data_IF_260716399613
#
_entry.id   IF_260716399613
#
_cell.length_a   1.000
_cell.length_b   1.000
_cell.length_c   1.000
_cell.angle_alpha   90.00
_cell.angle_beta   90.00
_cell.angle_gamma   90.00
#
_symmetry.space_group_name_H-M   'P 1'
#
loop_
_entity.id
_entity.type
_entity.pdbx_description
1 polymer ?
#
# COMPACT_ATOMS: atom_id res chain seq x y z
N UNK A 1 -43.21 -7.50 -53.40
CA UNK A 1 -42.10 -8.33 -53.47
C UNK A 1 -41.06 -7.34 -52.37
N UNK A 2 -41.11 -8.53 -51.41
CA UNK A 2 -40.14 -7.96 -49.96
C UNK A 2 -38.32 -7.82 -50.15
N UNK A 3 -37.87 -7.14 -50.22
CA UNK A 3 -36.21 -7.64 -49.94
C UNK A 3 -35.64 -6.72 -49.16
N UNK A 4 -35.52 -7.70 -47.83
CA UNK A 4 -34.72 -7.08 -46.79
C UNK A 4 -33.12 -6.54 -47.47
N UNK A 5 -33.14 -5.63 -46.67
CA UNK A 5 -31.41 -5.38 -46.45
C UNK A 5 -30.72 -5.98 -45.31
N UNK A 6 -29.56 -6.75 -45.91
CA UNK A 6 -28.96 -7.66 -44.12
C UNK A 6 -27.60 -6.64 -43.93
N UNK A 7 -27.73 -5.91 -43.00
CA UNK A 7 -26.90 -5.35 -42.50
C UNK A 7 -25.44 -5.89 -41.82
N UNK A 8 -24.31 -6.86 -42.57
CA UNK A 8 -23.30 -7.24 -42.11
C UNK A 8 -22.25 -6.35 -41.66
N UNK A 9 -22.26 -6.13 -40.66
CA UNK A 9 -20.79 -5.40 -39.70
C UNK A 9 -19.60 -6.11 -40.10
N UNK A 10 -18.77 -5.91 -41.10
CA UNK A 10 -17.65 -6.48 -41.61
C UNK A 10 -16.66 -6.78 -40.28
N UNK A 11 -16.03 -7.54 -39.74
CA UNK A 11 -15.24 -7.63 -38.78
C UNK A 11 -13.88 -7.80 -39.51
N UNK A 12 -13.40 -6.23 -39.01
CA UNK A 12 -11.92 -5.66 -39.45
C UNK A 12 -11.05 -6.87 -38.80
N UNK A 13 -10.08 -7.66 -39.29
CA UNK A 13 -9.25 -8.05 -38.16
C UNK A 13 -7.81 -7.52 -38.32
N UNK A 14 -7.40 -7.32 -37.17
CA UNK A 14 -5.54 -6.37 -36.95
C UNK A 14 -4.81 -6.93 -37.61
N UNK A 15 -3.70 -6.17 -38.09
CA UNK A 15 -2.47 -6.82 -38.82
C UNK A 15 -1.52 -7.54 -37.83
N UNK A 16 -1.19 -8.70 -38.23
CA UNK A 16 -0.43 -9.54 -37.97
C UNK A 16 1.06 -9.04 -38.21
N UNK A 17 1.84 -8.44 -37.45
CA UNK A 17 3.58 -8.98 -37.70
C UNK A 17 4.40 -7.37 -37.43
N UNK A 18 4.90 -7.25 -36.19
CA UNK A 18 5.88 -6.63 -36.22
C UNK A 18 7.16 -8.05 -34.93
N UNK A 19 7.71 -9.14 -35.73
CA UNK A 19 8.69 -9.23 -34.87
C UNK A 19 9.58 -8.62 -35.30
N UNK A 20 10.74 -8.10 -33.80
CA UNK A 20 12.42 -8.39 -33.87
C UNK A 20 11.79 -8.01 -32.48
N UNK A 21 12.47 -7.77 -31.54
CA UNK A 21 13.47 -7.39 -30.59
C UNK A 21 13.34 -7.78 -28.92
N UNK A 22 13.56 -8.27 -28.22
CA UNK A 22 14.05 -8.64 -27.17
C UNK A 22 14.15 -7.44 -26.02
N UNK A 23 13.93 -7.28 -24.56
CA UNK A 23 13.68 -8.19 -23.86
C UNK A 23 12.55 -7.11 -22.49
N UNK A 24 12.23 -8.24 -21.57
CA UNK A 24 11.26 -8.10 -20.22
C UNK A 24 10.23 -6.62 -20.12
N UNK A 25 8.50 -7.33 -20.32
CA UNK A 25 7.80 -6.29 -19.41
C UNK A 25 6.72 -6.40 -20.32
N UNK A 26 5.48 -7.25 -19.83
CA UNK A 26 3.89 -6.96 -20.12
C UNK A 26 3.45 -5.83 -19.99
N UNK A 27 2.79 -5.32 -20.42
CA UNK A 27 1.44 -3.90 -19.93
C UNK A 27 0.88 -5.06 -18.91
N UNK A 28 0.25 -4.19 -17.86
CA UNK A 28 -1.38 -4.44 -17.41
C UNK A 28 -2.05 -3.64 -17.40
N UNK A 29 -3.19 -4.41 -18.07
CA UNK A 29 -4.61 -3.64 -18.32
C UNK A 29 -5.18 -4.07 -17.37
N UNK A 30 -5.71 -3.27 -16.35
CA UNK A 30 -6.90 -3.32 -15.24
C UNK A 30 -8.27 -3.69 -15.36
N UNK A 31 -8.06 -4.95 -15.63
CA UNK A 31 -9.03 -5.75 -15.19
C UNK A 31 -9.17 -6.96 -14.75
N UNK A 32 -7.77 -7.75 -14.35
CA UNK A 32 -7.57 -9.30 -14.23
C UNK A 32 -6.96 -9.64 -13.19
N UNK A 33 -7.49 -9.96 -12.03
CA UNK A 33 -6.90 -10.70 -11.10
C UNK A 33 -6.06 -11.78 -11.68
N UNK A 34 -4.90 -11.52 -10.86
CA UNK A 34 -3.52 -12.19 -11.38
C UNK A 34 -4.00 -13.18 -11.77
N UNK A 35 -3.58 -14.42 -13.08
CA UNK A 35 -3.77 -15.80 -13.35
C UNK A 35 -2.76 -16.46 -12.03
N UNK A 36 -1.96 -16.00 -11.71
CA UNK A 36 -1.61 -16.93 -10.58
C UNK A 36 -2.03 -17.15 -8.85
N UNK A 37 -3.87 -16.01 -9.12
CA UNK A 37 -4.62 -16.70 -7.97
C UNK A 37 -5.39 -18.01 -8.37
N UNK A 38 -5.72 -18.31 -9.39
CA UNK A 38 -6.59 -19.41 -9.80
C UNK A 38 -6.16 -20.64 -9.82
N UNK A 39 -4.46 -20.70 -9.90
CA UNK A 39 -3.41 -21.74 -10.01
C UNK A 39 -3.70 -22.51 -8.50
N UNK A 40 -3.55 -21.45 -7.59
CA UNK A 40 -3.82 -21.97 -6.28
C UNK A 40 -4.86 -22.12 -5.26
N UNK A 41 -5.82 -21.36 -5.83
CA UNK A 41 -7.39 -21.83 -5.32
C UNK A 41 -8.02 -23.44 -5.67
N UNK A 42 -7.29 -23.75 -6.64
CA UNK A 42 -7.78 -25.14 -7.57
C UNK A 42 -6.83 -26.63 -6.42
N UNK A 43 -5.86 -26.43 -5.68
CA UNK A 43 -5.35 -27.40 -4.77
C UNK A 43 -6.18 -27.48 -3.38
N UNK A 44 -7.45 -27.43 -3.27
CA UNK A 44 -7.89 -28.17 -2.54
C UNK A 44 -7.11 -29.52 -2.04
N UNK A 45 -5.97 -29.62 -1.41
CA UNK A 45 -5.74 -30.51 -0.99
C UNK A 45 -6.40 -31.81 -1.39
N UNK A 46 -6.11 -32.84 -2.08
CA UNK A 46 -7.35 -33.62 -2.08
C UNK A 46 -7.37 -34.56 -0.72
N UNK A 47 -8.34 -34.82 -0.03
CA UNK A 47 -8.70 -35.41 1.04
C UNK A 47 -8.51 -36.72 0.80
N UNK A 48 -7.04 -37.30 0.65
CA UNK A 48 -7.05 -38.44 0.41
C UNK A 48 -8.07 -39.39 1.67
N UNK A 49 -8.54 -39.41 1.53
CA UNK A 49 -8.82 -40.83 2.50
C UNK A 49 -8.00 -42.37 2.18
N UNK A 50 -6.97 -42.19 3.25
CA UNK A 50 -6.04 -42.96 3.40
C UNK A 50 -6.88 -44.12 3.65
N UNK A 51 -7.29 -44.75 2.55
CA UNK A 51 -8.22 -46.53 2.43
C UNK A 51 -6.61 -46.99 3.32
N UNK A 52 -6.60 -47.38 3.98
CA UNK A 52 -5.72 -48.52 5.37
C UNK A 52 -5.89 -49.46 4.90
N UNK A 53 -6.01 -50.28 3.90
CA UNK A 53 -6.44 -51.11 3.19
C UNK A 53 -5.50 -52.23 3.94
N UNK A 54 -5.98 -52.62 4.91
CA UNK A 54 -5.23 -53.49 5.81
C UNK A 54 -4.67 -53.13 7.33
N UNK A 55 -5.12 -53.04 7.73
CA UNK A 55 -4.16 -53.12 9.18
C UNK A 55 -5.29 -54.21 10.13
N UNK A 56 -4.35 -55.44 10.20
CA UNK A 56 -4.34 -56.74 10.46
C UNK A 56 -4.44 -56.86 12.32
N UNK A 57 -4.16 -56.05 12.55
CA UNK A 57 -4.16 -56.19 13.83
C UNK A 57 -5.02 -55.99 15.00
N UNK A 58 -5.39 -57.03 15.80
CA UNK A 58 -6.04 -56.89 17.14
C UNK A 58 -6.13 -55.29 17.64
N UNK A 59 -7.43 -55.29 18.06
CA UNK A 59 -7.71 -54.33 19.06
C UNK A 59 -6.56 -53.86 20.45
N UNK A 60 -6.39 -55.20 20.97
CA UNK A 60 -5.36 -55.57 22.05
C UNK A 60 -3.99 -55.01 21.76
N UNK A 61 -3.61 -55.48 20.46
CA UNK A 61 -2.55 -55.46 19.95
C UNK A 61 -2.03 -53.92 19.78
N UNK A 62 -2.81 -53.26 18.81
CA UNK A 62 -3.30 -52.08 19.13
C UNK A 62 -2.79 -50.99 20.20
N UNK A 63 -3.69 -51.17 20.93
CA UNK A 63 -3.59 -50.78 22.30
C UNK A 63 -2.37 -50.79 23.00
N UNK A 64 -1.41 -52.11 22.76
CA UNK A 64 -0.71 -52.52 23.63
C UNK A 64 1.13 -51.37 22.90
N UNK A 65 0.73 -51.33 21.58
CA UNK A 65 1.97 -50.71 20.64
C UNK A 65 1.40 -49.05 20.86
N UNK A 66 0.54 -48.82 21.37
CA UNK A 66 0.16 -47.05 21.57
C UNK A 66 0.83 -46.75 23.21
N UNK A 67 0.31 -47.96 23.96
CA UNK A 67 1.26 -48.11 25.41
C UNK A 67 2.44 -48.04 25.52
N UNK A 68 3.04 -48.47 24.25
CA UNK A 68 4.82 -48.79 24.58
C UNK A 68 5.24 -47.26 23.73
N UNK A 69 4.60 -47.03 22.79
CA UNK A 69 5.64 -45.85 22.34
C UNK A 69 5.17 -44.51 23.29
N UNK A 70 4.02 -44.46 23.58
CA UNK A 70 3.92 -43.49 25.10
C UNK A 70 5.06 -43.27 26.56
N UNK A 71 5.16 -44.49 26.49
CA UNK A 71 6.56 -44.69 27.15
C UNK A 71 8.11 -44.51 26.97
N UNK A 72 8.29 -44.54 25.46
CA UNK A 72 9.32 -43.67 24.98
C UNK A 72 9.63 -42.72 24.83
N UNK A 73 10.89 -41.95 25.04
CA UNK A 73 11.26 -40.75 24.57
C UNK A 73 11.63 -40.13 23.23
N UNK A 74 11.49 -38.89 23.25
CA UNK A 74 11.56 -38.05 22.34
C UNK A 74 12.31 -38.42 20.90
N UNK A 75 13.93 -38.95 21.46
CA UNK A 75 14.71 -39.38 20.57
C UNK A 75 14.80 -40.44 20.21
N UNK A 76 14.38 -41.32 21.23
CA UNK A 76 13.97 -42.62 20.67
C UNK A 76 12.70 -43.06 19.35
N UNK A 77 11.86 -42.07 20.22
CA UNK A 77 10.59 -42.33 19.31
C UNK A 77 10.99 -41.57 17.46
N UNK A 78 11.73 -40.42 17.58
CA UNK A 78 12.27 -39.33 16.10
C UNK A 78 13.22 -40.76 15.48
N UNK A 79 13.83 -41.27 16.61
CA UNK A 79 14.99 -42.49 15.55
C UNK A 79 13.97 -43.67 15.30
N UNK A 80 12.78 -43.68 15.78
CA UNK A 80 11.92 -45.22 15.28
C UNK A 80 11.43 -44.37 14.01
N UNK A 81 10.74 -43.71 14.03
CA UNK A 81 9.83 -42.81 12.78
C UNK A 81 10.58 -43.12 11.73
N UNK A 82 12.26 -42.04 12.11
CA UNK A 82 13.38 -42.08 10.65
C UNK A 82 13.52 -43.49 10.09
N UNK A 83 13.95 -44.54 11.06
CA UNK A 83 14.46 -46.24 10.43
C UNK A 83 13.01 -46.15 9.58
N UNK A 84 11.76 -46.59 10.24
CA UNK A 84 10.47 -46.71 9.40
C UNK A 84 10.06 -45.93 8.30
N UNK A 85 10.43 -44.69 8.04
CA UNK A 85 10.31 -44.17 7.23
C UNK A 85 11.11 -44.42 6.06
N UNK A 86 12.25 -44.25 6.30
CA UNK A 86 13.44 -45.38 5.43
C UNK A 86 13.10 -46.95 4.75
N UNK A 87 12.39 -47.15 5.93
CA UNK A 87 12.16 -48.69 5.22
C UNK A 87 10.82 -49.38 4.47
N UNK A 88 9.77 -48.40 4.74
CA UNK A 88 8.31 -48.82 4.56
C UNK A 88 8.48 -47.12 3.61
N UNK A 89 7.42 -47.88 2.63
CA UNK A 89 6.91 -46.56 1.21
C UNK A 89 5.71 -45.77 1.85
N UNK A 90 5.13 -46.52 2.56
CA UNK A 90 3.81 -46.29 2.63
C UNK A 90 3.55 -44.98 4.24
N UNK A 91 4.74 -45.47 5.20
CA UNK A 91 5.48 -44.63 6.29
C UNK A 91 5.94 -43.12 5.58
N UNK A 92 6.95 -43.21 4.72
CA UNK A 92 7.53 -42.34 3.43
C UNK A 92 6.46 -41.76 3.21
N UNK A 93 5.61 -42.06 2.17
CA UNK A 93 4.90 -41.13 1.60
C UNK A 93 3.97 -40.44 2.24
N UNK A 94 3.12 -41.08 3.74
CA UNK A 94 2.53 -40.22 5.19
C UNK A 94 3.15 -39.10 5.86
N UNK A 95 4.24 -39.09 5.52
CA UNK A 95 5.41 -38.25 6.38
C UNK A 95 5.82 -37.25 5.24
N UNK A 96 5.83 -37.39 4.01
CA UNK A 96 6.49 -36.69 2.81
C UNK A 96 4.68 -35.36 2.47
N UNK A 97 3.48 -36.03 2.80
CA UNK A 97 2.60 -35.83 2.95
C UNK A 97 2.71 -34.45 3.89
N UNK A 98 2.25 -35.11 5.18
CA UNK A 98 2.66 -34.37 6.17
C UNK A 98 3.21 -32.75 5.91
N UNK A 99 4.44 -33.32 5.94
CA UNK A 99 5.45 -32.22 5.65
C UNK A 99 4.98 -30.79 4.85
N UNK A 100 4.45 -31.29 3.37
CA UNK A 100 3.74 -30.19 2.22
C UNK A 100 2.74 -29.63 3.13
N UNK A 101 1.42 -30.34 3.93
CA UNK A 101 1.06 -29.45 4.29
C UNK A 101 1.48 -28.63 5.57
N UNK A 102 2.34 -28.96 6.14
CA UNK A 102 3.07 -27.81 7.07
C UNK A 102 3.68 -26.77 6.33
N UNK A 103 4.34 -26.95 5.50
CA UNK A 103 5.27 -25.91 4.59
C UNK A 103 3.92 -25.34 3.80
N UNK A 104 3.04 -25.78 3.52
CA UNK A 104 2.10 -25.08 2.23
C UNK A 104 0.97 -23.66 3.77
N UNK A 105 1.00 -24.30 4.82
CA UNK A 105 -0.20 -23.70 6.14
C UNK A 105 0.87 -22.88 6.57
N UNK A 106 2.24 -22.74 6.85
CA UNK A 106 3.32 -21.99 7.03
C UNK A 106 3.47 -20.82 5.92
N UNK A 107 3.10 -21.11 4.78
CA UNK A 107 3.56 -19.82 3.75
C UNK A 107 1.95 -19.32 3.45
N UNK A 108 1.33 -20.00 3.45
CA UNK A 108 -0.45 -19.30 4.10
C UNK A 108 -0.67 -18.06 4.60
N UNK A 109 -0.21 -18.65 6.10
CA UNK A 109 0.22 -17.79 6.97
C UNK A 109 0.90 -16.51 6.96
N UNK A 110 2.18 -16.53 6.66
CA UNK A 110 2.71 -15.58 6.09
C UNK A 110 2.45 -14.32 4.91
N UNK A 111 2.23 -15.49 3.92
CA UNK A 111 1.06 -14.54 2.86
C UNK A 111 0.18 -13.73 3.29
N UNK A 112 -0.84 -14.09 4.84
CA UNK A 112 -1.82 -13.33 5.78
C UNK A 112 -0.75 -12.19 6.25
N UNK A 113 -0.01 -12.71 6.79
CA UNK A 113 1.01 -11.55 7.50
C UNK A 113 1.20 -10.44 7.01
N UNK A 114 1.82 -10.16 5.51
CA UNK A 114 2.37 -9.83 4.77
C UNK A 114 1.38 -8.77 4.18
N UNK A 115 -0.02 -9.51 4.14
CA UNK A 115 -1.28 -8.70 3.18
C UNK A 115 -1.58 -7.86 4.45
N UNK A 116 -1.74 -8.66 5.39
CA UNK A 116 -2.18 -7.67 6.98
C UNK A 116 -1.01 -6.43 7.09
N UNK A 117 0.11 -6.25 7.23
CA UNK A 117 0.68 -5.52 6.95
C UNK A 117 0.90 -4.49 6.24
N UNK A 118 0.54 -4.93 5.07
CA UNK A 118 0.52 -4.08 3.35
C UNK A 118 -0.71 -3.57 3.76
N UNK A 119 -1.80 -3.66 3.73
CA UNK A 119 -2.84 -3.14 4.37
C UNK A 119 -3.13 -2.03 5.79
N UNK A 120 -1.98 -2.61 6.53
CA UNK A 120 -1.44 -1.26 7.45
C UNK A 120 -1.32 -0.42 6.73
N UNK A 121 0.07 -0.48 6.58
CA UNK A 121 0.89 0.51 5.73
C UNK A 121 0.06 1.31 4.90
N UNK A 122 -0.48 1.06 3.89
CA UNK A 122 -1.86 1.55 2.70
C UNK A 122 -2.63 2.41 3.73
N UNK A 123 -2.81 1.79 4.79
CA UNK A 123 -4.23 2.71 5.07
C UNK A 123 -3.35 3.79 6.07
N UNK A 124 -2.15 3.75 6.37
CA UNK A 124 -1.42 4.69 7.45
C UNK A 124 -0.66 5.62 6.24
N UNK A 125 -0.87 5.52 4.76
CA UNK A 125 -0.25 5.92 3.57
C UNK A 125 -1.37 6.62 3.09
N UNK A 126 -2.44 6.41 2.84
CA UNK A 126 -3.66 7.26 2.40
C UNK A 126 -3.92 7.76 3.38
N UNK A 127 -3.53 8.24 4.68
CA UNK A 127 -3.70 9.19 5.74
C UNK A 127 -3.04 10.35 5.83
N UNK A 128 -2.05 10.46 4.63
CA UNK A 128 -0.94 11.16 4.17
C UNK A 128 -1.26 12.34 3.84
N UNK A 129 -1.65 13.03 4.47
CA UNK A 129 -1.56 14.71 3.65
C UNK A 129 -0.37 15.76 3.01
N UNK A 130 -0.82 15.78 2.22
CA UNK A 130 0.08 17.02 1.32
C UNK A 130 -0.71 18.14 0.83
N UNK A 131 0.18 19.38 1.43
CA UNK A 131 0.15 20.62 1.47
C UNK A 131 0.54 21.46 -0.31
N UNK A 132 0.90 20.32 -1.06
CA UNK A 132 1.46 21.23 -2.51
C UNK A 132 0.49 22.51 -3.06
N UNK A 133 -1.21 21.81 -2.43
CA UNK A 133 -2.13 23.16 -3.10
C UNK A 133 -2.08 23.99 -2.68
N UNK A 134 -1.54 23.96 -0.92
CA UNK A 134 -1.58 25.43 -0.62
C UNK A 134 -0.02 26.57 -0.65
N UNK A 135 0.58 25.86 -0.91
CA UNK A 135 2.11 26.30 -1.43
C UNK A 135 1.74 27.25 -2.62
N UNK A 136 1.27 26.21 -3.69
CA UNK A 136 1.02 26.76 -4.87
C UNK A 136 0.24 27.95 -5.27
N UNK A 137 -0.52 28.34 -3.92
CA UNK A 137 -2.06 28.99 -4.05
C UNK A 137 -1.12 30.29 -3.63
N UNK A 138 -0.16 30.02 -2.72
CA UNK A 138 0.55 31.18 -2.02
C UNK A 138 1.44 32.23 -3.29
N UNK A 139 2.20 30.74 -3.83
CA UNK A 139 2.91 30.97 -5.14
C UNK A 139 2.22 32.27 -6.01
N UNK A 140 1.27 31.20 -6.52
CA UNK A 140 0.61 31.76 -7.81
C UNK A 140 -0.08 33.76 -7.11
N UNK A 141 -0.72 33.54 -5.71
CA UNK A 141 -1.24 35.02 -5.43
C UNK A 141 -0.16 35.87 -5.43
N UNK A 142 1.05 35.52 -4.65
CA UNK A 142 2.15 36.80 -4.43
C UNK A 142 3.03 37.10 -5.89
N UNK A 143 3.10 36.16 -6.58
CA UNK A 143 3.49 36.25 -7.69
C UNK A 143 3.57 36.46 -8.99
N UNK A 144 1.96 36.04 -9.33
CA UNK A 144 1.51 35.65 -10.61
C UNK A 144 0.37 36.25 -10.96
N UNK A 145 -0.76 35.88 -10.15
CA UNK A 145 -2.24 36.98 -10.08
C UNK A 145 -2.52 38.07 -10.58
N UNK A 146 -1.71 38.87 -10.26
CA UNK A 146 -2.04 40.21 -9.86
C UNK A 146 -0.70 41.13 -11.30
N UNK A 147 0.43 40.21 -11.43
CA UNK A 147 1.34 40.75 -12.08
C UNK A 147 0.61 41.47 -13.57
N UNK A 148 -0.40 41.62 -14.07
CA UNK A 148 -0.85 42.50 -15.51
C UNK A 148 -1.02 43.84 -14.58
N UNK A 149 -1.49 44.02 -13.53
CA UNK A 149 -2.71 44.96 -12.62
C UNK A 149 -1.01 46.08 -12.34
N UNK A 150 -1.42 47.29 -12.82
CA UNK A 150 -0.31 48.38 -12.41
C UNK A 150 -0.27 48.56 -10.54
N UNK A 151 1.18 48.95 -10.06
CA UNK A 151 1.34 48.89 -8.61
C UNK A 151 0.10 49.60 -7.67
N UNK A 152 -0.09 50.46 -8.09
CA UNK A 152 -1.24 51.04 -7.43
C UNK A 152 -2.44 50.36 -7.15
N UNK A 153 -3.15 49.90 -8.19
CA UNK A 153 -3.94 48.49 -8.25
C UNK A 153 -3.61 47.10 -7.53
N UNK A 154 -2.32 47.12 -7.82
CA UNK A 154 -2.08 45.50 -6.63
C UNK A 154 -1.90 46.20 -5.07
N UNK A 155 -1.55 47.59 -5.36
CA UNK A 155 -1.83 47.87 -3.42
C UNK A 155 -3.59 47.35 -2.90
N UNK A 156 -4.58 47.86 -3.72
CA UNK A 156 -5.61 47.70 -3.33
C UNK A 156 -6.10 46.05 -3.51
N UNK A 157 -5.25 45.55 -3.44
CA UNK A 157 -5.35 44.30 -3.45
C UNK A 157 -4.78 43.41 -2.33
N UNK A 158 -3.43 43.81 -2.07
CA UNK A 158 -2.57 43.38 -1.37
C UNK A 158 -2.94 42.85 -0.04
N UNK A 159 -3.79 43.35 0.61
CA UNK A 159 -4.79 43.47 1.86
C UNK A 159 -5.27 41.67 1.94
N UNK A 160 -5.88 41.45 0.72
CA UNK A 160 -6.94 40.43 0.79
C UNK A 160 -5.91 39.39 0.40
N UNK A 161 -5.06 39.74 -0.11
CA UNK A 161 -4.21 38.28 -0.25
C UNK A 161 -3.24 38.06 0.87
N UNK A 162 -3.08 39.09 1.43
CA UNK A 162 -2.38 38.81 2.86
C UNK A 162 -3.03 37.97 3.74
N UNK A 163 -4.46 38.39 3.57
CA UNK A 163 -5.82 37.36 4.70
C UNK A 163 -5.62 36.10 3.48
N UNK A 164 -5.81 35.59 2.54
CA UNK A 164 -5.26 34.62 2.15
C UNK A 164 -4.35 34.10 2.32
N UNK A 165 -3.05 34.16 2.27
CA UNK A 165 -1.72 33.39 3.28
C UNK A 165 -1.84 32.90 4.34
N UNK A 166 -2.84 33.94 5.18
CA UNK A 166 -3.02 33.28 6.47
C UNK A 166 -4.14 32.34 7.02
N UNK A 167 -5.02 32.57 5.97
CA UNK A 167 -6.15 31.24 5.38
C UNK A 167 -5.78 29.87 5.08
N UNK A 168 -4.62 30.39 4.60
CA UNK A 168 -3.71 28.73 3.65
C UNK A 168 -2.49 28.21 5.11
N UNK A 169 -2.29 28.62 5.45
CA UNK A 169 -1.39 28.84 7.15
C UNK A 169 -2.35 28.11 8.28
N UNK A 170 -3.17 28.81 8.23
CA UNK A 170 -4.48 28.22 9.10
C UNK A 170 -4.96 26.82 8.40
N UNK A 171 -5.42 26.63 7.36
CA UNK A 171 -5.37 25.33 6.82
C UNK A 171 -4.49 24.40 7.12
N UNK A 172 -3.50 24.41 7.16
CA UNK A 172 -2.25 23.49 6.93
C UNK A 172 -2.47 23.11 8.48
N UNK A 173 -2.39 23.87 9.43
CA UNK A 173 -2.43 23.74 11.20
C UNK A 173 -3.60 23.02 11.00
N UNK A 174 -4.91 23.80 10.54
CA UNK A 174 -5.67 22.70 11.38
C UNK A 174 -6.04 20.98 10.82
N UNK A 175 -4.85 21.24 9.58
CA UNK A 175 -4.96 19.52 9.02
C UNK A 175 -4.57 18.57 9.35
N UNK A 176 -3.66 19.16 10.65
CA UNK A 176 -2.53 18.35 11.50
C UNK A 176 -2.96 18.57 12.67
N UNK A 177 -3.31 16.87 13.17
CA UNK A 177 -3.64 16.36 14.61
C UNK A 177 -2.39 15.45 15.48
N UNK A 178 -2.90 15.83 16.64
CA UNK A 178 -1.78 15.02 17.44
C UNK A 178 -1.45 13.00 16.92
N UNK A 179 -2.65 12.86 16.81
CA UNK A 179 -2.15 11.40 16.15
C UNK A 179 -2.05 11.24 14.55
N UNK A 180 -1.89 12.32 13.65
CA UNK A 180 -1.61 12.59 12.51
C UNK A 180 -0.24 11.81 12.30
N UNK A 181 -0.40 10.55 10.78
CA UNK A 181 1.18 10.59 10.50
C UNK A 181 2.47 11.33 10.63
N UNK A 182 3.51 10.93 11.22
CA UNK A 182 4.91 11.38 11.10
C UNK A 182 4.75 12.68 9.73
N UNK A 183 4.68 11.77 8.78
CA UNK A 183 5.25 12.06 7.28
C UNK A 183 3.84 13.01 6.92
N UNK A 184 2.76 13.42 7.42
CA UNK A 184 1.85 14.49 7.41
C UNK A 184 2.37 16.04 7.99
N UNK A 185 3.02 15.84 9.56
CA UNK A 185 3.02 16.62 10.21
C UNK A 185 5.06 17.02 9.32
N UNK A 186 5.15 16.54 9.29
CA UNK A 186 6.71 17.02 8.10
C UNK A 186 6.18 17.53 7.01
N UNK A 187 5.35 16.99 6.28
CA UNK A 187 5.35 17.82 5.24
C UNK A 187 4.30 19.08 5.18
N UNK A 188 3.68 19.50 6.12
CA UNK A 188 2.97 20.02 7.14
C UNK A 188 4.48 21.15 7.11
N UNK A 189 5.09 21.27 8.29
CA UNK A 189 6.61 21.81 8.15
C UNK A 189 7.36 22.57 7.22
N UNK A 190 7.18 21.42 6.37
CA UNK A 190 8.08 21.75 4.84
C UNK A 190 7.11 22.77 4.24
N UNK A 191 6.01 22.88 4.14
CA UNK A 191 5.07 23.92 3.93
C UNK A 191 5.08 25.14 4.08
N UNK A 192 5.00 25.23 5.04
CA UNK A 192 4.78 26.45 6.25
C UNK A 192 6.43 27.22 6.08
N UNK A 193 7.83 26.40 5.95
CA UNK A 193 8.69 26.59 5.16
C UNK A 193 8.89 27.57 4.05
N UNK A 194 8.27 26.53 2.95
CA UNK A 194 8.04 27.02 1.66
C UNK A 194 7.24 28.17 1.78
N UNK A 195 5.77 28.79 2.25
CA UNK A 195 5.52 29.41 2.60
C UNK A 195 6.18 30.54 3.23
N UNK A 196 6.76 30.53 3.67
CA UNK A 196 7.68 31.80 4.27
C UNK A 196 8.77 32.49 3.69
N UNK A 197 9.66 31.06 2.87
CA UNK A 197 10.48 31.58 1.92
C UNK A 197 9.63 32.50 0.10
N UNK A 198 8.30 32.14 0.37
CA UNK A 198 7.80 32.75 -0.65
C UNK A 198 7.36 34.00 -0.59
N UNK A 199 6.98 34.29 0.94
CA UNK A 199 6.17 35.43 1.45
C UNK A 199 7.95 36.35 1.55
N UNK A 200 8.85 35.86 1.69
CA UNK A 200 10.56 36.43 2.20
C UNK A 200 11.13 36.56 0.73
N UNK A 201 10.30 35.95 -0.21
CA UNK A 201 10.78 36.28 -1.89
C UNK A 201 10.42 37.49 -2.51
N UNK A 202 8.68 37.71 -2.27
CA UNK A 202 8.26 38.33 -2.93
C UNK A 202 8.53 39.78 -3.02
N UNK A 203 8.89 40.20 -4.26
CA UNK A 203 9.64 41.55 -4.48
C UNK A 203 8.59 43.09 -4.97
N UNK A 204 7.39 42.44 -5.52
CA UNK A 204 6.27 43.03 -6.28
C UNK A 204 5.18 43.71 -5.42
N UNK A 205 4.43 44.84 -5.78
CA UNK A 205 3.95 45.31 -4.72
C UNK A 205 3.18 44.61 -3.97
N UNK A 206 2.27 43.58 -4.39
CA UNK A 206 2.12 42.78 -3.58
C UNK A 206 2.82 41.72 -2.23
N UNK A 207 3.86 41.19 -3.18
CA UNK A 207 5.00 40.72 -2.33
C UNK A 207 5.63 41.39 -1.18
N UNK A 208 5.60 42.33 -1.46
CA UNK A 208 6.20 43.46 -0.21
C UNK A 208 5.03 43.94 1.12
N UNK A 209 4.20 43.92 0.49
CA UNK A 209 2.65 44.19 1.13
C UNK A 209 2.72 43.35 2.23
N UNK A 210 2.43 42.13 1.45
CA UNK A 210 2.32 40.54 2.31
C UNK A 210 3.38 40.75 3.43
N UNK A 211 4.51 40.75 2.89
CA UNK A 211 5.59 40.40 4.13
C UNK A 211 5.47 41.63 5.11
N UNK A 212 5.03 42.77 4.83
CA UNK A 212 5.12 43.68 5.80
C UNK A 212 3.69 43.12 6.80
N UNK A 213 2.81 42.35 6.33
CA UNK A 213 1.38 41.92 7.39
C UNK A 213 1.81 40.62 7.72
N UNK A 214 2.37 40.01 6.78
CA UNK A 214 2.54 38.45 7.50
C UNK A 214 4.13 38.10 7.99
N UNK A 215 4.83 38.74 7.43
CA UNK A 215 6.18 38.60 7.68
C UNK A 215 6.76 39.27 9.09
N UNK A 216 6.20 40.14 9.30
CA UNK A 216 6.15 40.55 10.86
C UNK A 216 5.25 39.69 11.66
N UNK A 217 4.28 39.09 11.38
CA UNK A 217 3.52 38.24 12.16
C UNK A 217 4.23 37.44 12.71
N UNK A 218 3.47 37.29 14.00
CA UNK A 218 3.99 35.43 14.67
C UNK A 218 3.04 34.67 14.19
N UNK A 219 1.96 35.04 13.58
CA UNK A 219 1.50 33.65 13.06
C UNK A 219 2.06 32.26 12.14
N UNK A 220 3.18 32.80 11.50
CA UNK A 220 3.86 32.15 11.02
C UNK A 220 4.65 30.62 12.08
N UNK A 221 5.44 31.64 12.72
CA UNK A 221 6.32 30.90 13.92
C UNK A 221 5.10 30.36 14.81
N UNK A 222 4.21 30.43 14.94
CA UNK A 222 3.23 29.96 16.27
C UNK A 222 2.29 28.77 15.08
N UNK A 223 2.42 28.67 14.01
CA UNK A 223 1.83 27.76 13.01
C UNK A 223 3.23 26.47 13.19
N UNK A 224 4.03 27.02 12.86
CA UNK A 224 5.53 25.94 13.24
C UNK A 224 5.36 25.39 14.58
N UNK A 225 5.53 25.74 15.71
CA UNK A 225 5.28 25.78 16.93
C UNK A 225 3.92 24.79 17.45
N UNK A 226 3.02 25.09 16.75
CA UNK A 226 1.91 24.51 17.25
C UNK A 226 1.85 22.85 16.63
N UNK A 227 2.41 22.75 15.23
CA UNK A 227 2.59 21.58 14.67
C UNK A 227 3.78 20.53 15.46
N UNK A 228 4.89 21.61 16.00
CA UNK A 228 6.11 20.97 16.46
C UNK A 228 5.49 20.15 17.91
N UNK A 229 4.77 21.13 18.35
CA UNK A 229 4.19 20.25 19.89
C UNK A 229 3.15 19.17 19.38
N UNK A 230 3.02 19.22 18.16
CA UNK A 230 2.38 17.33 17.92
C UNK A 230 3.07 16.55 17.83
N UNK A 231 4.37 16.67 17.81
CA UNK A 231 5.46 15.84 17.05
C UNK A 231 6.14 14.89 18.34
N UNK A 232 5.76 15.48 19.19
CA UNK A 232 5.86 14.72 20.69
C UNK A 232 5.18 13.11 20.86
#
# INVERSE_FOLDING_TARGET
>A
MASTMSNKRQRVEPPTQYQHGLPFGYPQTLSQQPQHFQQFQQHQAPAIEINVTNCTRTPEETGWVVNSVHKLDETTLRKLVILSALSHQDMYIALWNELQQIEYARTMRQQEELQVRQEQLDKENAQIIDFRSNVNQVDYVINEKWSSLSGSKQYDKAGDEAELVNDEITEIVGSVAPHSNSTTKINAILALCDIGSIVAAGGDCIGAEVRKQVGYDEELVNALWTIVETMS
#
